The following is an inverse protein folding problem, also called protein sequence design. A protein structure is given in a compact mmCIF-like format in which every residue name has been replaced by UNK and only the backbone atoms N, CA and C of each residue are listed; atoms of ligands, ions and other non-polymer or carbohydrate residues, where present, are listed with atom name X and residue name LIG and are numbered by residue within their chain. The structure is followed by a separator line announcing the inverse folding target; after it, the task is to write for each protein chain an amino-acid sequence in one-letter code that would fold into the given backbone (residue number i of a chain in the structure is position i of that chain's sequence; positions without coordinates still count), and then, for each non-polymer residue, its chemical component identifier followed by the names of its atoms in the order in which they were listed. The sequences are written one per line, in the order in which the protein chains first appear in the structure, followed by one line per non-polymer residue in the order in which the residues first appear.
data_IF_271043878114
#
_entry.id   IF_271043878114
#
_cell.length_a   1.000
_cell.length_b   1.000
_cell.length_c   1.000
_cell.angle_alpha   90.00
_cell.angle_beta   90.00
_cell.angle_gamma   90.00
#
_symmetry.space_group_name_H-M   'P 1'
#
loop_
_entity.id
_entity.type
_entity.pdbx_description
1 polymer ?
#
# COMPACT_ATOMS: atom_id res chain seq x y z
N UNK A 1 20.30 -46.47 27.30
CA UNK A 1 20.03 -46.06 28.30
C UNK A 1 18.99 -45.33 26.77
N UNK A 2 17.40 -45.31 27.56
CA UNK A 2 16.73 -45.12 26.46
C UNK A 2 15.94 -43.45 26.79
N UNK A 3 16.45 -42.43 25.60
CA UNK A 3 16.00 -41.15 25.70
C UNK A 3 14.61 -41.00 25.68
N UNK A 4 14.11 -40.12 27.16
CA UNK A 4 12.75 -40.11 27.83
C UNK A 4 11.50 -39.64 26.53
N UNK A 5 10.86 -39.91 26.08
CA UNK A 5 9.44 -40.03 25.07
C UNK A 5 8.80 -39.12 25.67
N UNK A 6 8.82 -38.63 26.75
CA UNK A 6 7.92 -37.51 27.51
C UNK A 6 8.31 -35.91 26.87
N UNK A 7 9.67 -35.75 26.87
CA UNK A 7 10.56 -34.22 26.29
C UNK A 7 9.97 -33.74 24.98
N UNK A 8 9.55 -35.12 24.20
CA UNK A 8 9.22 -34.47 22.89
C UNK A 8 7.92 -34.36 22.93
N UNK A 9 6.87 -34.59 23.95
CA UNK A 9 5.75 -34.38 23.42
C UNK A 9 5.05 -33.03 23.67
N UNK A 10 5.69 -32.18 24.26
CA UNK A 10 5.74 -30.46 24.71
C UNK A 10 6.51 -30.25 23.84
N UNK A 11 7.46 -30.71 23.06
CA UNK A 11 8.23 -29.88 22.18
C UNK A 11 7.09 -30.01 20.38
N UNK A 12 6.31 -31.16 20.72
CA UNK A 12 5.67 -31.49 19.09
C UNK A 12 4.61 -30.44 19.61
N UNK A 13 4.34 -30.23 20.82
CA UNK A 13 3.20 -29.42 20.73
C UNK A 13 3.35 -27.87 20.71
N UNK A 14 4.47 -27.22 21.13
CA UNK A 14 5.03 -26.34 20.74
C UNK A 14 5.13 -25.81 19.16
N UNK A 15 5.98 -26.86 18.44
CA UNK A 15 6.00 -27.05 17.10
C UNK A 15 4.79 -26.91 16.42
N UNK A 16 3.82 -27.60 16.23
CA UNK A 16 2.33 -27.70 16.04
C UNK A 16 1.52 -26.13 16.07
N UNK A 17 1.88 -26.21 16.93
CA UNK A 17 1.16 -24.49 17.09
C UNK A 17 1.91 -23.32 16.43
N UNK A 18 3.14 -23.56 16.46
CA UNK A 18 3.78 -22.75 15.76
C UNK A 18 3.10 -22.56 14.14
N UNK A 19 3.21 -23.95 13.72
CA UNK A 19 2.39 -24.23 12.20
C UNK A 19 0.89 -23.65 11.96
N UNK A 20 0.32 -24.35 12.94
CA UNK A 20 -0.89 -23.85 12.97
C UNK A 20 -1.50 -21.89 13.26
N UNK A 21 -0.78 -21.35 13.63
CA UNK A 21 -0.67 -20.07 13.79
C UNK A 21 0.36 -19.48 12.17
N UNK A 22 1.24 -20.27 11.40
CA UNK A 22 1.65 -19.41 10.27
C UNK A 22 0.41 -19.82 8.81
N UNK A 23 -0.29 -20.89 8.93
CA UNK A 23 -0.62 -21.97 7.90
C UNK A 23 -2.37 -21.92 8.36
N UNK A 24 -3.20 -21.84 7.06
CA UNK A 24 -4.70 -21.48 7.20
C UNK A 24 -5.20 -22.68 8.00
N UNK A 25 -6.29 -23.30 8.18
CA UNK A 25 -7.20 -24.62 8.33
C UNK A 25 -7.33 -25.38 7.24
N UNK A 26 -6.97 -24.76 6.21
CA UNK A 26 -7.20 -25.89 4.78
C UNK A 26 -5.46 -26.21 4.42
N UNK A 27 -4.46 -25.29 4.81
CA UNK A 27 -3.05 -25.78 4.58
C UNK A 27 -2.60 -27.05 5.63
N UNK A 28 -3.04 -26.33 6.66
CA UNK A 28 -2.61 -27.58 8.37
C UNK A 28 -3.79 -27.72 8.52
N UNK A 29 -3.75 -29.02 9.36
CA UNK A 29 -4.48 -29.38 10.00
C UNK A 29 -4.00 -30.51 11.01
N UNK A 30 -4.02 -30.50 12.00
CA UNK A 30 -4.23 -31.72 13.34
C UNK A 30 -4.99 -32.39 14.14
N UNK A 31 -4.56 -34.04 14.32
CA UNK A 31 -5.55 -34.55 15.07
C UNK A 31 -4.59 -35.05 16.35
N UNK A 32 -5.96 -35.18 17.69
CA UNK A 32 -4.77 -35.14 18.45
C UNK A 32 -5.89 -36.69 18.94
N UNK A 33 -4.79 -37.62 18.60
CA UNK A 33 -5.24 -39.14 19.18
C UNK A 33 -3.93 -39.43 20.24
N UNK A 34 -3.78 -40.78 20.65
CA UNK A 34 -2.44 -41.21 21.42
C UNK A 34 -1.05 -40.86 20.47
N UNK A 35 -1.32 -40.38 19.20
CA UNK A 35 -0.19 -39.79 18.37
C UNK A 35 -0.37 -38.66 17.77
N UNK A 36 0.21 -37.57 17.74
CA UNK A 36 -0.46 -36.53 16.87
C UNK A 36 0.06 -36.48 15.39
N UNK A 37 -1.11 -36.58 14.80
CA UNK A 37 -0.94 -36.57 12.98
C UNK A 37 -0.91 -35.32 12.72
N UNK A 38 -0.42 -34.76 11.82
CA UNK A 38 -0.06 -33.30 11.16
C UNK A 38 -0.57 -33.57 9.51
N UNK A 39 -1.95 -32.89 8.88
CA UNK A 39 -1.90 -32.89 7.75
C UNK A 39 -1.30 -31.62 7.15
N UNK A 40 -0.72 -31.79 6.10
CA UNK A 40 -0.21 -31.00 5.75
C UNK A 40 -0.50 -30.74 4.04
N UNK A 41 -1.45 -29.92 4.18
CA UNK A 41 -2.52 -29.49 2.55
C UNK A 41 -1.06 -28.77 1.50
N UNK A 42 0.27 -29.13 1.13
CA UNK A 42 0.56 -28.47 0.12
C UNK A 42 -0.07 -28.52 -0.97
N UNK A 43 -1.18 -27.55 -1.20
CA UNK A 43 -1.69 -26.56 -2.46
C UNK A 43 -0.49 -26.32 -3.24
N UNK A 44 0.36 -26.82 -3.64
CA UNK A 44 0.89 -26.17 -4.88
C UNK A 44 -0.07 -24.95 -5.50
N UNK A 45 0.27 -23.95 -5.39
CA UNK A 45 -0.24 -23.17 -6.37
C UNK A 45 0.92 -22.60 -7.34
N UNK A 46 0.69 -23.92 -8.46
CA UNK A 46 1.50 -23.77 -9.27
C UNK A 46 1.58 -22.60 -9.97
N UNK A 47 2.05 -21.85 -9.64
CA UNK A 47 3.15 -20.60 -9.89
C UNK A 47 3.59 -21.01 -11.43
N UNK A 48 3.40 -21.30 -12.68
CA UNK A 48 4.08 -21.24 -13.18
C UNK A 48 5.13 -19.98 -12.97
N UNK A 49 6.55 -20.11 -13.25
CA UNK A 49 7.72 -19.35 -13.55
C UNK A 49 7.25 -17.95 -14.01
N UNK A 50 6.45 -16.89 -13.63
CA UNK A 50 6.70 -15.61 -14.19
C UNK A 50 7.65 -14.61 -14.43
N UNK A 51 8.75 -15.15 -14.31
CA UNK A 51 9.78 -14.48 -13.91
C UNK A 51 10.05 -13.24 -13.22
N UNK A 52 9.88 -11.52 -13.87
CA UNK A 52 10.30 -10.79 -12.91
C UNK A 52 8.87 -10.12 -12.76
N UNK A 53 7.89 -10.71 -13.39
CA UNK A 53 6.49 -10.30 -13.44
C UNK A 53 6.26 -10.59 -11.49
N UNK A 54 5.40 -9.27 -11.03
CA UNK A 54 4.66 -9.60 -9.68
C UNK A 54 3.66 -10.62 -9.44
N UNK A 55 4.03 -11.72 -8.34
CA UNK A 55 2.92 -12.35 -8.24
C UNK A 55 1.09 -12.37 -8.05
N UNK A 56 0.36 -12.47 -9.48
CA UNK A 56 -1.14 -12.37 -9.44
C UNK A 56 -1.99 -12.61 -7.94
N UNK A 57 -2.05 -11.33 -7.13
CA UNK A 57 -3.19 -11.39 -5.97
C UNK A 57 -4.47 -10.84 -6.34
N UNK A 58 -5.38 -11.18 -5.98
CA UNK A 58 -6.77 -10.31 -5.74
C UNK A 58 -6.44 -9.00 -4.89
N UNK A 59 -7.23 -8.17 -5.46
CA UNK A 59 -7.42 -6.81 -4.49
C UNK A 59 -7.17 -6.81 -3.40
N UNK A 60 -8.04 -7.10 -2.68
CA UNK A 60 -8.65 -7.39 -1.49
C UNK A 60 -7.46 -7.77 -0.55
N UNK A 61 -6.85 -8.80 -1.08
CA UNK A 61 -5.54 -9.62 -0.35
C UNK A 61 -4.61 -8.61 -0.15
N UNK A 62 -4.43 -8.10 -1.67
CA UNK A 62 -3.29 -7.48 -1.70
C UNK A 62 -2.66 -5.69 -0.47
N UNK A 63 -4.70 -5.59 -0.51
CA UNK A 63 -4.91 -4.33 0.45
C UNK A 63 -4.83 -4.70 1.98
N UNK A 64 -5.30 -5.81 2.50
CA UNK A 64 -4.83 -6.19 3.92
C UNK A 64 -3.66 -6.51 3.94
N UNK A 65 -2.92 -6.90 2.90
CA UNK A 65 -1.46 -7.70 3.21
C UNK A 65 -0.03 -6.06 3.32
N UNK A 66 -0.62 -5.11 2.89
CA UNK A 66 0.03 -3.76 2.95
C UNK A 66 -0.64 -3.06 4.18
N UNK A 67 -1.70 -3.24 4.77
CA UNK A 67 -2.63 -2.77 5.86
C UNK A 67 -1.80 -3.42 6.84
N UNK A 68 -1.74 -4.77 6.87
CA UNK A 68 -0.83 -5.91 7.95
C UNK A 68 0.60 -5.09 7.96
N UNK A 69 1.16 -4.93 7.26
CA UNK A 69 2.47 -4.70 6.88
C UNK A 69 2.86 -3.43 7.23
N UNK A 70 2.33 -2.45 7.10
CA UNK A 70 2.34 -0.98 7.84
C UNK A 70 2.56 -1.10 9.20
N UNK A 71 1.26 -1.75 9.57
CA UNK A 71 1.03 -1.37 11.61
C UNK A 71 1.94 -2.47 12.27
N UNK A 72 2.66 -3.37 11.38
CA UNK A 72 3.55 -4.60 11.91
C UNK A 72 5.33 -4.37 12.52
N UNK A 73 5.35 -4.63 13.64
CA UNK A 73 6.53 -4.37 13.95
C UNK A 73 7.63 -4.95 13.28
N UNK A 74 8.83 -4.99 13.78
CA UNK A 74 10.52 -5.45 12.82
C UNK A 74 9.81 -6.88 12.52
N UNK A 75 9.95 -7.91 13.22
CA UNK A 75 9.82 -9.20 13.34
C UNK A 75 8.75 -9.38 12.49
N UNK A 76 7.35 -8.97 12.72
CA UNK A 76 6.12 -9.27 12.04
C UNK A 76 6.47 -8.88 10.51
N UNK A 77 6.90 -8.29 10.25
CA UNK A 77 7.22 -7.71 8.82
C UNK A 77 8.83 -8.39 8.39
N UNK A 78 9.26 -9.12 9.06
CA UNK A 78 10.54 -10.12 8.32
C UNK A 78 9.72 -11.81 8.04
N UNK A 79 8.49 -12.00 9.06
CA UNK A 79 7.69 -13.44 8.68
C UNK A 79 6.77 -12.59 7.88
N UNK A 80 6.51 -11.79 7.47
CA UNK A 80 5.44 -11.17 6.34
C UNK A 80 6.80 -11.60 4.94
N UNK A 81 7.76 -11.18 5.40
CA UNK A 81 8.93 -11.11 3.87
C UNK A 81 9.39 -12.55 3.86
N UNK A 82 8.97 -13.69 4.62
CA UNK A 82 9.64 -15.27 4.92
C UNK A 82 8.00 -15.66 3.70
N UNK A 83 7.18 -15.07 4.30
CA UNK A 83 5.82 -16.07 3.92
C UNK A 83 5.56 -15.23 2.25
N UNK A 84 5.44 -14.10 1.71
CA UNK A 84 5.21 -13.75 0.43
C UNK A 84 6.12 -12.84 -0.33
N UNK A 85 7.76 -13.46 0.43
CA UNK A 85 8.96 -13.54 -0.64
C UNK A 85 9.19 -12.24 -0.45
N UNK A 86 10.30 -11.52 0.04
CA UNK A 86 11.25 -10.24 0.32
C UNK A 86 10.42 -8.76 -0.73
N UNK A 87 10.83 -9.42 -1.85
CA UNK A 87 11.09 -8.88 -3.42
C UNK A 87 9.97 -8.32 -3.87
N UNK A 88 8.66 -9.50 -3.82
CA UNK A 88 7.15 -9.56 -4.09
C UNK A 88 6.25 -8.34 -3.09
N UNK A 89 6.86 -8.67 -1.74
CA UNK A 89 6.31 -7.84 -0.84
C UNK A 89 7.04 -6.48 -0.93
N UNK A 90 8.03 -6.20 -1.27
CA UNK A 90 8.82 -4.74 -2.05
C UNK A 90 7.98 -4.07 -2.20
N UNK A 91 8.28 -4.72 -3.85
CA UNK A 91 7.09 -4.62 -5.09
C UNK A 91 5.61 -3.99 -5.25
N UNK A 92 5.15 -4.67 -4.17
CA UNK A 92 3.73 -4.81 -3.57
C UNK A 92 3.11 -3.10 -2.81
N UNK A 93 4.50 -3.60 -1.54
CA UNK A 93 4.25 -1.85 -0.78
C UNK A 93 4.71 -0.82 -1.35
N UNK A 94 5.77 -0.61 -2.02
CA UNK A 94 6.32 0.12 -3.16
C UNK A 94 5.47 1.18 -4.03
N UNK A 95 4.39 -0.10 -4.45
CA UNK A 95 3.45 0.31 -5.70
C UNK A 95 2.48 0.83 -5.17
N UNK A 96 1.59 0.16 -3.78
CA UNK A 96 0.82 1.45 -3.30
C UNK A 96 1.41 2.77 -2.61
N UNK A 97 2.31 2.53 -1.66
CA UNK A 97 2.80 3.89 -1.28
C UNK A 97 2.87 5.10 -2.56
N UNK A 98 3.35 4.45 -3.94
CA UNK A 98 3.54 5.61 -5.17
C UNK A 98 2.42 5.94 -5.30
N UNK A 99 1.56 4.88 -5.61
CA UNK A 99 0.20 5.57 -6.08
C UNK A 99 -0.60 6.10 -5.06
N UNK A 100 -0.74 6.10 -3.80
CA UNK A 100 -1.13 7.00 -2.93
C UNK A 100 -0.67 8.13 -2.83
N UNK A 101 1.14 8.28 -2.48
CA UNK A 101 1.30 9.70 -2.84
C UNK A 101 1.18 10.01 -3.94
N UNK A 102 1.14 9.90 -5.36
CA UNK A 102 0.13 10.52 -6.30
C UNK A 102 -0.82 11.09 -6.57
N UNK A 103 -1.59 9.79 -5.33
CA UNK A 103 -3.12 10.53 -5.59
C UNK A 103 -3.18 12.23 -4.39
N UNK A 104 -2.52 11.36 -3.34
CA UNK A 104 -2.09 12.88 -2.61
C UNK A 104 -1.63 14.07 -2.56
N UNK A 105 -0.08 13.94 -3.39
CA UNK A 105 0.31 15.26 -3.42
C UNK A 105 0.52 15.75 -5.15
N UNK A 106 -0.52 15.11 -6.35
CA UNK A 106 -0.34 15.35 -7.65
C UNK A 106 -1.77 15.45 -7.71
N UNK A 107 -2.08 16.09 -8.73
CA UNK A 107 -3.69 16.02 -9.68
C UNK A 107 -3.13 16.33 -11.16
N UNK A 108 -4.33 15.43 -11.71
CA UNK A 108 -4.10 15.29 -13.31
C UNK A 108 -4.83 16.56 -13.89
N UNK A 109 -4.38 16.60 -15.16
CA UNK A 109 -4.58 17.90 -15.57
C UNK A 109 -5.99 17.62 -16.52
N UNK A 110 -6.83 18.70 -16.49
CA UNK A 110 -8.10 18.65 -17.17
C UNK A 110 -7.96 18.66 -18.53
N UNK A 111 -7.04 18.69 -19.33
CA UNK A 111 -6.47 18.59 -20.59
C UNK A 111 -6.18 17.25 -21.51
N UNK A 112 -4.82 17.06 -20.39
CA UNK A 112 -4.32 15.88 -21.05
C UNK A 112 -3.75 14.82 -19.76
N UNK A 113 -4.57 14.96 -18.76
CA UNK A 113 -4.43 13.95 -17.71
C UNK A 113 -3.30 13.60 -17.39
N UNK A 114 -1.73 14.49 -17.44
CA UNK A 114 -1.07 14.63 -17.06
C UNK A 114 -0.86 14.45 -15.23
N UNK A 115 -0.10 13.78 -14.62
CA UNK A 115 -0.40 13.94 -13.13
C UNK A 115 0.74 15.32 -12.75
N UNK A 116 0.09 16.21 -11.99
CA UNK A 116 0.79 17.46 -11.86
C UNK A 116 1.12 17.37 -10.34
N UNK A 117 2.40 17.79 -10.00
CA UNK A 117 2.38 17.95 -8.26
C UNK A 117 2.69 19.47 -8.21
N UNK A 118 2.12 20.36 -7.25
CA UNK A 118 1.91 21.55 -6.64
C UNK A 118 3.55 21.62 -5.86
N UNK A 119 4.27 21.78 -6.45
CA UNK A 119 5.63 22.24 -5.63
C UNK A 119 5.39 23.31 -4.62
N UNK A 120 4.94 24.47 -4.89
CA UNK A 120 4.62 25.80 -4.29
C UNK A 120 3.95 26.90 -4.79
N UNK A 121 3.14 27.99 -4.39
CA UNK A 121 2.69 29.21 -4.50
C UNK A 121 1.26 29.48 -5.24
N UNK A 122 0.65 29.64 -5.97
CA UNK A 122 -0.36 30.08 -6.21
C UNK A 122 -1.21 28.48 -7.08
N UNK A 123 -2.55 28.43 -6.79
CA UNK A 123 -3.53 27.99 -7.38
C UNK A 123 -3.78 27.71 -8.12
N UNK A 124 -3.53 29.08 -8.93
CA UNK A 124 -3.28 28.97 -10.90
C UNK A 124 -1.98 28.06 -11.34
N UNK A 125 -1.79 27.15 -11.62
CA UNK A 125 -1.05 25.45 -11.91
C UNK A 125 -1.16 25.83 -13.89
N UNK A 126 -0.01 25.33 -13.67
CA UNK A 126 0.46 25.28 -15.50
C UNK A 126 1.10 23.79 -16.07
N UNK A 127 -0.02 23.11 -16.59
CA UNK A 127 0.65 22.17 -17.07
C UNK A 127 1.74 22.10 -17.59
N UNK A 128 2.91 21.26 -17.53
CA UNK A 128 4.30 21.32 -17.70
C UNK A 128 4.38 20.38 -19.01
N UNK A 129 3.11 19.51 -19.70
CA UNK A 129 3.42 18.80 -21.01
C UNK A 129 2.32 19.69 -21.66
N UNK A 130 1.34 19.79 -21.92
CA UNK A 130 0.38 20.56 -22.72
C UNK A 130 -0.07 22.16 -22.47
N UNK A 131 1.13 22.78 -21.45
CA UNK A 131 0.93 24.34 -21.42
C UNK A 131 -0.29 25.25 -20.61
N UNK A 132 -1.34 24.27 -20.69
CA UNK A 132 -2.93 24.98 -20.10
C UNK A 132 -2.43 25.06 -18.87
N UNK A 133 -3.13 26.28 -18.54
CA UNK A 133 -3.69 26.76 -16.97
C UNK A 133 -4.43 25.85 -16.50
N UNK A 134 -4.88 25.64 -15.47
CA UNK A 134 -5.57 25.22 -14.57
C UNK A 134 -5.94 25.81 -13.16
N UNK A 135 -6.87 25.67 -12.61
CA UNK A 135 -7.23 25.91 -11.18
C UNK A 135 -6.44 24.76 -10.39
N UNK A 136 -5.44 24.48 -8.72
CA UNK A 136 -5.40 23.72 -8.56
C UNK A 136 -6.32 23.30 -7.51
N UNK A 137 -7.35 23.95 -6.79
CA UNK A 137 -8.70 23.83 -6.08
C UNK A 137 -9.50 23.04 -6.61
N UNK A 138 -10.32 23.30 -8.08
CA UNK A 138 -11.40 23.07 -8.29
C UNK A 138 -11.22 22.14 -9.51
N UNK A 139 -9.90 21.94 -10.05
CA UNK A 139 -9.42 21.09 -10.99
C UNK A 139 -9.49 21.25 -12.32
N UNK A 140 -10.19 22.71 -12.76
CA UNK A 140 -11.01 23.04 -13.91
C UNK A 140 -9.94 23.64 -14.43
N UNK A 141 -10.01 23.42 -16.26
CA UNK A 141 -9.21 24.33 -16.80
C UNK A 141 -9.79 26.10 -17.38
N UNK A 142 -9.17 26.59 -17.09
CA UNK A 142 -8.95 27.84 -16.99
C UNK A 142 -9.02 28.78 -18.42
N UNK A 143 -10.21 28.56 -19.29
CA UNK A 143 -10.11 29.30 -20.82
C UNK A 143 -10.20 30.79 -20.33
N UNK A 144 -10.08 31.78 -19.64
CA UNK A 144 -9.96 33.21 -19.93
C UNK A 144 -9.04 33.74 -20.07
N UNK A 145 -8.79 35.01 -21.34
CA UNK A 145 -7.69 35.53 -21.23
C UNK A 145 -7.04 35.56 -20.15
N UNK A 146 -7.38 36.62 -19.07
CA UNK A 146 -6.42 36.65 -18.10
C UNK A 146 -6.80 35.30 -16.88
N UNK A 147 -6.44 34.56 -16.63
CA UNK A 147 -6.01 33.41 -15.73
C UNK A 147 -6.30 33.36 -14.26
N UNK A 148 -6.20 34.71 -14.17
CA UNK A 148 -6.14 35.07 -12.36
C UNK A 148 -8.27 35.45 -12.04
N UNK A 149 -8.98 36.01 -13.53
CA UNK A 149 -9.99 36.65 -13.34
C UNK A 149 -10.84 34.89 -12.48
N UNK A 150 -10.87 33.67 -13.15
CA UNK A 150 -11.33 32.78 -12.33
C UNK A 150 -11.23 32.70 -10.48
N UNK A 151 -10.29 33.56 -10.00
CA UNK A 151 -10.11 33.83 -8.44
C UNK A 151 -10.91 35.44 -8.03
N UNK A 152 -11.14 35.66 -9.14
CA UNK A 152 -12.19 36.91 -9.15
C UNK A 152 -13.62 36.89 -9.20
N UNK A 153 -13.98 35.49 -9.22
CA UNK A 153 -14.95 35.63 -9.44
C UNK A 153 -16.08 35.26 -8.49
N UNK A 154 -16.68 35.79 -7.65
CA UNK A 154 -17.75 35.45 -6.61
C UNK A 154 -18.55 34.50 -6.53
N UNK A 155 -18.83 33.69 -7.50
CA UNK A 155 -20.04 32.74 -7.65
C UNK A 155 -19.06 31.23 -7.58
N UNK A 156 -17.68 31.20 -7.83
CA UNK A 156 -16.68 30.59 -7.47
C UNK A 156 -16.50 29.72 -6.35
N UNK A 157 -16.25 28.86 -6.07
CA UNK A 157 -15.58 28.09 -4.50
C UNK A 157 -13.94 28.50 -4.31
N UNK A 158 -13.44 29.18 -5.70
CA UNK A 158 -11.89 29.77 -5.56
C UNK A 158 -11.96 30.80 -5.45
N UNK A 159 -13.07 31.87 -5.27
CA UNK A 159 -12.82 33.10 -5.12
C UNK A 159 -11.97 33.98 -3.95
N UNK A 160 -11.61 34.57 -4.45
CA UNK A 160 -10.07 35.24 -3.30
C UNK A 160 -8.95 33.90 -2.70
N UNK A 161 -8.99 33.07 -3.35
CA UNK A 161 -8.35 32.11 -3.13
C UNK A 161 -6.62 31.49 -4.23
N UNK A 162 -6.36 32.66 -4.71
CA UNK A 162 -5.01 32.28 -5.24
C UNK A 162 -3.69 32.25 -4.83
N UNK A 163 -4.00 32.61 -3.23
CA UNK A 163 -2.53 31.63 -2.44
C UNK A 163 -3.63 31.00 -1.43
N UNK A 164 -2.66 30.06 -0.72
CA UNK A 164 -3.39 29.27 0.58
C UNK A 164 -1.66 30.13 1.53
N UNK A 165 -2.55 30.33 2.54
CA UNK A 165 -1.83 31.22 3.65
C UNK A 165 -1.18 29.78 4.37
N UNK A 166 -0.33 29.12 4.20
CA UNK A 166 0.43 27.82 4.52
C UNK A 166 1.55 28.56 6.26
N UNK A 167 0.54 28.22 7.05
CA UNK A 167 0.82 28.77 8.37
C UNK A 167 2.28 27.25 8.70
N UNK A 168 3.11 28.05 8.95
CA UNK A 168 3.85 27.01 9.06
C UNK A 168 3.65 26.17 10.62
N UNK A 169 3.23 25.48 10.42
CA UNK A 169 3.33 24.62 11.61
C UNK A 169 4.72 24.64 12.24
N UNK A 170 5.24 24.97 13.39
CA UNK A 170 6.45 25.15 14.43
C UNK A 170 6.39 23.61 13.82
N UNK A 171 7.85 23.51 13.24
CA UNK A 171 9.18 22.32 13.64
C UNK A 171 10.15 22.84 14.46
N UNK A 172 9.21 22.19 16.13
CA UNK A 172 10.05 22.08 17.42
C UNK A 172 10.79 21.05 16.62
N UNK A 173 12.35 21.56 16.69
CA UNK A 173 13.59 20.79 16.69
C UNK A 173 13.81 20.10 17.96
#
# INVERSE_FOLDING_TARGET
MPRSTIDNRKRQEDEVLVLSNIYNNNEFSQSKEDIIECYYNAFPVVVVYHGVEPCAMSLNNTLKLIEEYEKSNKDKKKLLQAKYGRKQLQIVVEKYLTTEYLKKNSKACPNCSTMIEKIDGCNKMTCSYCKVCFCWLCGVHITTKNAYDHFLTVNNNCYQRLFDIIEEENVEL
#
